data_IF_321105375489
#
_entry.id   IF_321105375489
#
_cell.length_a   1.000
_cell.length_b   1.000
_cell.length_c   1.000
_cell.angle_alpha   90.00
_cell.angle_beta   90.00
_cell.angle_gamma   90.00
#
_symmetry.space_group_name_H-M   'P 1'
#
loop_
_entity.id
_entity.type
_entity.pdbx_description
1 polymer ?
#
# COMPACT_ATOMS: atom_id res chain seq x y z
N UNK A 1 -15.94 2.10 18.89
CA UNK A 1 -16.32 2.39 17.30
C UNK A 1 -14.87 1.97 16.73
N UNK A 2 -14.13 1.22 15.70
CA UNK A 2 -12.90 1.03 15.68
C UNK A 2 -12.23 2.29 15.33
N UNK A 3 -10.93 2.63 15.82
CA UNK A 3 -10.30 3.78 15.76
C UNK A 3 -10.07 3.61 14.36
N UNK A 4 -10.31 4.51 13.78
CA UNK A 4 -9.93 4.42 12.42
C UNK A 4 -8.77 4.63 11.94
N UNK A 5 -7.70 3.98 11.86
CA UNK A 5 -6.33 4.30 11.70
C UNK A 5 -5.91 5.39 11.49
N UNK A 6 -5.08 5.65 12.15
CA UNK A 6 -4.88 7.41 12.75
C UNK A 6 -4.56 7.59 10.89
N UNK A 7 -4.51 8.64 10.70
CA UNK A 7 -4.07 9.18 9.24
C UNK A 7 -2.51 9.48 10.10
N UNK A 8 -1.67 9.16 10.60
CA UNK A 8 -0.39 9.22 11.08
C UNK A 8 0.10 8.21 10.52
N UNK A 9 -0.65 7.14 10.62
CA UNK A 9 -0.27 5.61 10.16
C UNK A 9 0.35 5.51 8.38
N UNK A 10 -0.39 6.59 7.97
CA UNK A 10 -0.28 6.40 6.53
C UNK A 10 0.58 7.64 5.84
N UNK A 11 0.75 8.51 7.24
CA UNK A 11 1.46 10.14 6.67
C UNK A 11 2.80 9.66 5.46
N UNK A 12 3.40 8.53 5.76
CA UNK A 12 4.74 8.22 5.77
C UNK A 12 4.81 7.71 3.80
N UNK A 13 3.41 7.48 3.99
CA UNK A 13 3.28 6.94 2.30
C UNK A 13 2.85 7.72 0.77
N UNK A 14 3.63 7.34 0.00
CA UNK A 14 3.58 8.40 -1.09
C UNK A 14 1.93 7.93 -1.75
N UNK A 15 1.97 8.60 -2.58
CA UNK A 15 0.24 8.43 -2.92
C UNK A 15 0.21 6.96 -3.77
N UNK A 16 1.06 6.61 -4.34
CA UNK A 16 1.36 5.66 -5.47
C UNK A 16 1.36 4.33 -4.22
N UNK A 17 2.11 4.28 -2.96
CA UNK A 17 2.02 3.36 -2.13
C UNK A 17 1.16 3.06 -1.32
N UNK A 18 0.38 4.36 -0.90
CA UNK A 18 -1.10 4.58 -0.15
C UNK A 18 -1.82 3.92 -1.27
N UNK A 19 -2.18 4.17 -2.24
CA UNK A 19 -2.98 3.34 -3.00
C UNK A 19 -2.87 1.60 -2.95
N UNK A 20 -1.43 1.44 -3.42
CA UNK A 20 -1.49 0.01 -3.19
C UNK A 20 -1.87 -0.58 -2.28
N UNK A 21 -1.66 0.16 -0.84
CA UNK A 21 -1.46 -0.59 0.25
C UNK A 21 -3.14 -0.49 0.72
N UNK A 22 -3.67 0.47 0.52
CA UNK A 22 -5.35 0.22 0.43
C UNK A 22 -5.68 -0.58 -0.08
N UNK A 23 -5.08 -0.52 -1.39
CA UNK A 23 -6.34 -1.70 -2.35
C UNK A 23 -5.65 -3.25 -2.12
N UNK A 24 -4.34 -3.42 -1.45
CA UNK A 24 -4.28 -4.64 -1.59
C UNK A 24 -3.76 -5.23 -0.54
N UNK A 25 -3.24 -5.02 0.40
CA UNK A 25 -2.85 -5.39 1.91
C UNK A 25 -4.73 -4.88 2.97
N UNK A 26 -5.03 -3.93 2.69
CA UNK A 26 -6.66 -3.58 3.33
C UNK A 26 -7.75 -4.18 2.48
N UNK A 27 -7.49 -4.04 1.15
CA UNK A 27 -8.47 -4.45 0.29
C UNK A 27 -8.27 -6.22 -0.38
N UNK A 28 -9.13 -5.98 -1.15
CA UNK A 28 -9.21 -7.59 -1.66
C UNK A 28 -8.38 -8.16 -2.63
N UNK A 29 -7.92 -7.07 -3.26
CA UNK A 29 -7.59 -7.34 -4.71
C UNK A 29 -5.98 -7.39 -4.89
N UNK A 30 -5.92 -8.66 -5.74
CA UNK A 30 -4.54 -9.08 -5.65
C UNK A 30 -3.63 -8.23 -6.22
N UNK A 31 -2.20 -8.25 -6.20
CA UNK A 31 -1.00 -7.43 -6.88
C UNK A 31 -1.06 -7.52 -8.25
N UNK A 32 -1.16 -8.62 -8.53
CA UNK A 32 -1.74 -8.58 -10.51
C UNK A 32 -2.25 -8.32 -10.84
N UNK A 33 -3.75 -8.81 -10.19
CA UNK A 33 -4.88 -8.28 -11.19
C UNK A 33 -4.61 -6.51 -10.95
N UNK A 34 -4.49 -6.01 -9.55
CA UNK A 34 -4.71 -4.33 -9.84
C UNK A 34 -3.57 -4.01 -10.55
N UNK A 35 -2.44 -4.23 -10.73
CA UNK A 35 -1.80 -3.97 -11.68
C UNK A 35 -2.11 -4.02 -12.89
N UNK A 36 -2.83 -5.06 -13.39
CA UNK A 36 -3.56 -5.01 -15.00
C UNK A 36 -4.64 -4.12 -15.10
N UNK A 37 -5.45 -3.48 -14.18
CA UNK A 37 -6.03 -3.06 -14.13
C UNK A 37 -5.91 -1.47 -13.94
N UNK A 38 -4.47 -0.65 -13.53
CA UNK A 38 -3.95 0.16 -13.30
C UNK A 38 -3.58 0.78 -14.33
N UNK A 39 -2.90 -0.53 -15.01
CA UNK A 39 -1.66 -0.41 -16.18
C UNK A 39 0.05 -0.66 -15.65
N UNK A 40 -0.32 -0.75 -14.05
CA UNK A 40 1.05 -0.86 -13.54
C UNK A 40 1.93 -2.23 -14.00
N UNK A 41 3.09 -2.43 -14.14
CA UNK A 41 4.04 -3.15 -13.94
C UNK A 41 3.65 -4.08 -12.56
N UNK A 42 3.56 -5.55 -12.47
CA UNK A 42 3.58 -6.21 -11.56
C UNK A 42 4.70 -6.27 -10.55
N UNK A 43 5.67 -5.66 -10.50
CA UNK A 43 6.97 -5.54 -9.83
C UNK A 43 6.95 -4.05 -9.35
N UNK A 44 6.55 -3.05 -9.96
CA UNK A 44 6.24 -2.00 -9.40
C UNK A 44 5.09 -1.83 -8.60
N UNK A 45 3.76 -2.46 -8.21
CA UNK A 45 3.05 -2.67 -7.34
C UNK A 45 3.41 -3.88 -5.90
N UNK A 46 4.00 -4.36 -6.39
CA UNK A 46 4.52 -5.16 -5.69
C UNK A 46 5.62 -4.29 -4.90
N UNK A 47 6.77 -3.18 -5.11
CA UNK A 47 7.58 -2.39 -4.56
C UNK A 47 6.88 -1.72 -3.84
N UNK A 48 5.41 -0.91 -4.28
CA UNK A 48 5.19 0.32 -3.32
C UNK A 48 4.28 -0.34 -2.43
N UNK A 49 4.01 -1.90 -2.45
CA UNK A 49 3.28 -2.51 -1.75
C UNK A 49 4.80 -2.77 -0.64
N UNK A 50 5.68 -3.32 -0.40
CA UNK A 50 6.86 -3.51 0.43
C UNK A 50 6.80 -2.11 0.95
N UNK A 51 7.13 -1.26 0.14
CA UNK A 51 7.75 -0.21 0.92
C UNK A 51 6.26 0.37 1.91
N UNK A 52 5.51 0.42 1.35
CA UNK A 52 4.33 0.59 2.45
C UNK A 52 4.21 -0.19 3.60
N UNK A 53 4.24 -1.34 3.40
CA UNK A 53 4.57 -2.02 5.02
C UNK A 53 5.73 -1.83 5.95
N UNK A 54 6.78 -1.33 5.36
CA UNK A 54 7.89 -0.87 6.12
C UNK A 54 8.06 0.36 6.88
N UNK A 55 7.30 1.10 6.06
CA UNK A 55 6.38 2.92 6.41
C UNK A 55 5.65 2.26 7.63
N UNK A 56 4.40 1.68 7.28
CA UNK A 56 3.67 1.62 8.06
C UNK A 56 3.96 0.45 9.72
N UNK A 57 4.40 -0.32 9.82
CA UNK A 57 4.98 -1.34 10.17
C UNK A 57 6.56 -0.34 11.14
N UNK A 58 6.78 0.38 11.42
CA UNK A 58 7.55 1.28 11.35
C UNK A 58 9.20 0.17 11.35
N UNK A 59 9.41 -0.07 10.68
CA UNK A 59 10.72 -0.56 10.54
C UNK A 59 11.56 0.43 9.72
N UNK A 60 10.85 1.66 9.69
CA UNK A 60 12.33 3.20 9.16
C UNK A 60 13.66 2.78 9.72
N UNK A 61 14.01 1.69 8.51
CA UNK A 61 15.65 2.48 8.86
C UNK A 61 16.40 3.47 8.50
#
# INVERSE_FOLDING_TARGET
MAERGDAREFAGLTPKELDAYLTCELGECGVREYARETGRAPGTVGNQLRWAREKVGGEQA
#
